data_IF_675935747332
#
_entry.id   IF_675935747332
#
_cell.length_a   1.000
_cell.length_b   1.000
_cell.length_c   1.000
_cell.angle_alpha   90.00
_cell.angle_beta   90.00
_cell.angle_gamma   90.00
#
_symmetry.space_group_name_H-M   'P 1'
#
loop_
_entity.id
_entity.type
_entity.pdbx_description
1 polymer ?
#
# COMPACT_ATOMS: atom_id res chain seq x y z
N UNK A 1 29.71 -16.69 -77.21
CA UNK A 1 28.68 -16.95 -76.81
C UNK A 1 28.71 -18.24 -76.28
N UNK A 2 28.89 -18.33 -74.83
CA UNK A 2 28.29 -18.24 -73.67
C UNK A 2 29.68 -18.44 -72.75
N UNK A 3 30.12 -17.61 -71.91
CA UNK A 3 30.77 -18.13 -70.56
C UNK A 3 30.28 -18.34 -69.15
N UNK A 4 29.90 -19.70 -68.92
CA UNK A 4 29.68 -19.68 -67.53
C UNK A 4 30.21 -19.14 -66.33
N UNK A 5 29.36 -18.33 -65.43
CA UNK A 5 29.34 -18.23 -64.67
C UNK A 5 29.06 -19.00 -63.66
N UNK A 6 29.74 -19.72 -62.56
CA UNK A 6 29.89 -20.42 -61.33
C UNK A 6 29.28 -19.53 -60.36
N UNK A 7 28.81 -19.48 -59.82
CA UNK A 7 28.21 -18.68 -58.36
C UNK A 7 28.67 -19.70 -57.04
N UNK A 8 29.41 -19.97 -56.63
CA UNK A 8 29.36 -20.62 -54.99
C UNK A 8 28.85 -19.97 -54.50
N UNK A 9 27.48 -20.68 -53.87
CA UNK A 9 26.74 -20.26 -52.61
C UNK A 9 27.76 -20.51 -51.19
N UNK A 10 28.17 -19.94 -50.28
CA UNK A 10 28.43 -20.05 -49.37
C UNK A 10 27.17 -20.59 -48.28
N UNK A 11 27.21 -21.34 -47.83
CA UNK A 11 26.20 -21.57 -46.44
C UNK A 11 26.54 -21.08 -45.62
N UNK A 12 25.86 -19.94 -44.66
CA UNK A 12 26.41 -19.18 -43.62
C UNK A 12 25.04 -20.29 -42.72
N UNK A 13 26.01 -21.08 -42.34
CA UNK A 13 25.43 -21.96 -40.99
C UNK A 13 24.96 -20.80 -40.04
N UNK A 14 23.91 -19.95 -39.99
CA UNK A 14 23.31 -19.27 -38.56
C UNK A 14 23.08 -20.20 -37.52
N UNK A 15 24.12 -20.38 -36.26
CA UNK A 15 23.83 -21.40 -35.27
C UNK A 15 22.60 -20.61 -34.63
N UNK A 16 21.32 -20.55 -34.39
CA UNK A 16 20.55 -19.70 -33.38
C UNK A 16 21.12 -19.94 -32.28
N UNK A 17 21.69 -19.34 -31.46
CA UNK A 17 21.85 -19.14 -29.76
C UNK A 17 20.48 -19.41 -29.37
N UNK A 18 20.33 -20.78 -28.51
CA UNK A 18 19.08 -20.69 -27.99
C UNK A 18 19.01 -19.34 -26.59
N UNK A 19 18.51 -18.53 -26.88
CA UNK A 19 17.93 -17.57 -26.31
C UNK A 19 17.71 -18.39 -24.80
N UNK A 20 18.25 -18.58 -24.19
CA UNK A 20 17.90 -19.20 -22.72
C UNK A 20 16.50 -18.04 -22.56
N UNK A 21 15.82 -18.45 -22.30
CA UNK A 21 14.01 -18.11 -21.18
C UNK A 21 14.97 -18.49 -19.80
N UNK A 22 15.09 -17.09 -19.69
CA UNK A 22 14.78 -17.07 -17.77
C UNK A 22 13.92 -17.51 -17.44
N UNK A 23 13.44 -19.01 -16.92
CA UNK A 23 12.33 -19.52 -16.43
C UNK A 23 12.33 -18.14 -15.48
N UNK A 24 11.54 -17.10 -15.38
CA UNK A 24 11.30 -16.26 -14.00
C UNK A 24 10.23 -16.96 -13.30
N UNK A 25 11.17 -18.21 -12.42
CA UNK A 25 10.03 -18.45 -11.47
C UNK A 25 9.54 -17.14 -10.43
N UNK A 26 7.93 -16.69 -11.02
CA UNK A 26 7.19 -15.88 -10.16
C UNK A 26 6.38 -16.74 -9.39
N UNK A 27 6.33 -16.89 -8.00
CA UNK A 27 5.47 -17.42 -7.03
C UNK A 27 4.27 -16.86 -7.25
N UNK A 28 4.08 -15.82 -7.70
CA UNK A 28 3.10 -14.33 -7.19
C UNK A 28 2.39 -13.53 -8.85
N UNK A 29 1.55 -13.58 -9.45
CA UNK A 29 0.89 -12.72 -10.28
C UNK A 29 1.29 -11.67 -9.78
N UNK A 30 2.36 -10.54 -10.39
CA UNK A 30 2.18 -9.23 -10.42
C UNK A 30 3.88 -8.99 -9.41
N UNK A 31 4.73 -9.59 -8.86
CA UNK A 31 5.81 -10.05 -7.93
C UNK A 31 6.85 -9.13 -9.24
N UNK A 32 7.54 -8.13 -8.90
CA UNK A 32 8.32 -7.72 -9.75
C UNK A 32 9.44 -8.73 -10.10
N UNK A 33 10.06 -8.65 -11.11
CA UNK A 33 10.99 -9.85 -11.35
C UNK A 33 12.67 -9.41 -10.55
N UNK A 34 12.70 -8.27 -10.50
CA UNK A 34 13.78 -7.54 -10.11
C UNK A 34 13.58 -7.10 -8.61
N UNK A 35 13.24 -7.25 -7.37
CA UNK A 35 13.15 -6.20 -6.30
C UNK A 35 13.96 -5.10 -5.91
N UNK A 36 15.34 -5.29 -6.47
CA UNK A 36 16.58 -4.63 -6.27
C UNK A 36 16.25 -3.29 -7.20
N UNK A 37 15.55 -3.40 -8.57
CA UNK A 37 15.43 -2.29 -9.17
C UNK A 37 14.16 -1.79 -8.77
N UNK A 38 13.53 -1.98 -8.35
CA UNK A 38 12.30 -1.18 -7.37
C UNK A 38 12.89 -0.19 -6.41
N UNK A 39 14.12 -0.91 -5.34
CA UNK A 39 14.52 -0.42 -4.55
C UNK A 39 15.34 0.95 -4.76
N UNK A 40 16.28 0.40 -5.84
CA UNK A 40 17.40 1.75 -6.77
C UNK A 40 16.04 2.75 -7.53
N UNK A 41 15.06 2.43 -8.10
CA UNK A 41 14.48 2.91 -8.27
C UNK A 41 13.57 4.47 -7.26
N UNK A 42 13.34 3.91 -6.19
CA UNK A 42 13.07 4.27 -5.13
C UNK A 42 13.84 5.41 -4.63
N UNK A 43 15.02 4.88 -4.16
CA UNK A 43 16.31 5.78 -4.07
C UNK A 43 16.50 7.04 -5.10
N UNK A 44 16.78 6.51 -6.73
CA UNK A 44 16.90 7.53 -7.25
C UNK A 44 16.07 8.42 -6.82
N UNK A 45 14.21 8.36 -7.19
CA UNK A 45 13.69 9.24 -7.01
C UNK A 45 13.52 10.11 -5.76
N UNK A 46 13.85 9.98 -4.63
CA UNK A 46 14.10 10.11 -3.27
C UNK A 46 15.88 11.70 -3.51
N UNK A 47 16.40 11.06 -3.95
CA UNK A 47 17.70 11.26 -4.39
C UNK A 47 17.32 13.00 -4.89
N UNK A 48 16.09 13.02 -6.33
CA UNK A 48 16.04 13.68 -7.27
C UNK A 48 15.42 14.92 -6.43
N UNK A 49 14.15 14.58 -5.42
CA UNK A 49 13.49 15.27 -4.89
C UNK A 49 14.01 15.97 -4.01
N UNK A 50 14.80 15.72 -3.28
CA UNK A 50 15.69 15.91 -1.70
C UNK A 50 16.35 16.93 -2.88
N UNK A 51 17.42 16.71 -3.56
CA UNK A 51 18.16 17.55 -4.64
C UNK A 51 17.59 18.72 -4.97
N UNK A 52 16.32 18.57 -5.67
CA UNK A 52 15.36 19.73 -6.29
C UNK A 52 15.34 20.49 -5.01
N UNK A 53 14.52 19.89 -3.67
CA UNK A 53 14.45 20.87 -2.63
C UNK A 53 15.74 21.69 -2.39
N UNK A 54 16.74 21.31 -2.08
CA UNK A 54 18.41 21.84 -1.75
C UNK A 54 18.42 22.80 -2.66
N UNK A 55 18.14 22.84 -4.24
CA UNK A 55 18.40 23.99 -5.60
C UNK A 55 17.79 24.71 -4.92
N UNK A 56 16.76 24.93 -4.83
CA UNK A 56 15.26 25.77 -4.80
C UNK A 56 16.06 26.74 -3.09
N UNK A 57 16.24 25.63 -2.28
CA UNK A 57 16.71 27.28 -0.88
C UNK A 57 17.48 27.72 -0.94
N UNK A 58 18.92 26.78 -1.64
CA UNK A 58 20.14 28.30 -2.17
C UNK A 58 19.70 29.85 -3.07
N UNK A 59 18.06 29.21 -3.74
CA UNK A 59 17.90 30.95 -4.92
C UNK A 59 16.94 31.03 -4.47
N UNK A 60 16.12 31.17 -3.18
CA UNK A 60 15.33 31.80 -2.67
C UNK A 60 15.32 32.24 -1.46
N UNK A 61 15.64 33.69 -0.57
CA UNK A 61 15.99 33.76 0.55
C UNK A 61 14.08 34.20 0.92
N UNK A 62 13.03 33.76 0.30
CA UNK A 62 11.67 34.24 1.02
C UNK A 62 10.58 34.06 0.09
N UNK A 63 10.62 32.76 -0.66
CA UNK A 63 9.63 31.80 -0.79
C UNK A 63 9.74 30.41 -0.26
N UNK A 64 8.44 29.64 0.59
CA UNK A 64 8.32 29.02 0.65
C UNK A 64 8.05 27.72 -0.73
N UNK A 65 9.05 27.22 -1.17
CA UNK A 65 9.15 26.36 -1.54
C UNK A 65 8.07 25.06 -1.18
N UNK A 66 7.40 24.43 -2.04
CA UNK A 66 6.43 23.29 -1.56
C UNK A 66 7.22 22.03 -1.78
N UNK A 67 8.22 22.00 -2.27
CA UNK A 67 9.08 20.60 -1.89
C UNK A 67 9.75 20.29 -1.22
N UNK A 68 8.78 19.21 -0.62
CA UNK A 68 9.05 18.47 0.87
C UNK A 68 10.51 17.68 1.02
N UNK A 69 10.93 17.30 -0.35
CA UNK A 69 12.38 16.06 -0.12
C UNK A 69 11.32 15.06 -0.58
N UNK A 70 10.35 15.18 -0.32
CA UNK A 70 9.66 13.48 -0.27
C UNK A 70 8.92 13.62 -1.92
N UNK A 71 9.41 12.38 -3.16
CA UNK A 71 8.78 12.30 -4.23
C UNK A 71 7.41 11.96 -4.38
N UNK A 72 6.89 11.58 -3.74
CA UNK A 72 5.45 11.32 -3.47
C UNK A 72 4.72 12.62 -3.71
N UNK A 73 4.97 12.93 -2.36
CA UNK A 73 4.28 14.46 -1.85
C UNK A 73 4.37 15.93 -3.16
N UNK A 74 5.57 15.47 -3.46
CA UNK A 74 5.70 16.74 -4.30
C UNK A 74 5.72 16.35 -5.88
N UNK A 75 5.34 15.32 -6.14
CA UNK A 75 4.29 15.10 -7.72
C UNK A 75 2.74 15.10 -7.50
N UNK A 76 2.50 15.81 -6.40
CA UNK A 76 0.94 15.81 -6.50
C UNK A 76 0.72 16.99 -5.81
N UNK A 77 1.04 17.34 -4.43
CA UNK A 77 0.79 18.30 -3.31
C UNK A 77 1.30 19.78 -4.22
N UNK A 78 2.13 19.73 -4.65
CA UNK A 78 2.74 20.95 -5.34
C UNK A 78 2.50 21.53 -6.51
N UNK A 79 1.21 20.38 -6.89
CA UNK A 79 0.47 20.87 -8.27
C UNK A 79 -1.10 21.81 -7.89
N UNK A 80 -0.78 23.23 -7.84
CA UNK A 80 -1.81 24.41 -7.37
C UNK A 80 -3.04 23.50 -7.59
N UNK A 81 -3.39 22.73 -8.98
CA UNK A 81 -4.50 22.63 -9.43
C UNK A 81 -5.27 21.54 -9.10
N UNK A 82 -4.22 20.82 -8.14
CA UNK A 82 -5.00 18.98 -7.44
C UNK A 82 -6.28 19.03 -7.17
N UNK A 83 -6.74 20.06 -6.49
CA UNK A 83 -8.40 19.55 -6.64
C UNK A 83 -9.18 19.66 -7.75
N UNK A 84 -8.76 19.94 -8.47
CA UNK A 84 -9.69 19.79 -9.87
C UNK A 84 -9.36 18.78 -10.73
N UNK A 85 -7.53 18.58 -10.39
CA UNK A 85 -6.89 16.83 -11.23
C UNK A 85 -6.79 15.68 -9.69
N UNK A 86 -8.11 15.39 -9.18
CA UNK A 86 -7.57 14.69 -8.02
C UNK A 86 -7.23 13.16 -8.19
N UNK A 87 -7.53 12.69 -9.75
CA UNK A 87 -6.69 11.41 -10.25
C UNK A 87 -5.85 11.60 -10.44
N UNK A 88 -5.22 12.60 -10.54
CA UNK A 88 -3.58 12.64 -11.00
C UNK A 88 -2.81 11.96 -9.64
N UNK A 89 -3.13 12.00 -8.82
CA UNK A 89 -2.81 11.47 -7.00
C UNK A 89 -2.23 9.53 -8.02
N UNK A 90 -2.86 9.03 -8.40
CA UNK A 90 -2.48 7.70 -9.09
C UNK A 90 -1.03 7.65 -9.92
N UNK A 91 -0.71 8.35 -10.24
CA UNK A 91 0.57 8.75 -10.76
C UNK A 91 1.44 8.96 -9.96
N UNK A 92 1.45 9.04 -8.96
CA UNK A 92 2.11 9.51 -7.65
C UNK A 92 3.27 8.58 -7.27
N UNK A 93 2.49 7.19 -6.60
CA UNK A 93 2.44 6.48 -5.90
C UNK A 93 4.06 5.83 -6.63
N UNK A 94 5.18 4.90 -5.85
CA UNK A 94 6.21 4.83 -5.60
C UNK A 94 6.69 3.25 -5.03
N UNK A 95 7.54 2.41 -5.49
CA UNK A 95 8.27 1.36 -4.65
C UNK A 95 7.45 0.23 -5.38
N UNK A 96 6.85 -1.28 -4.81
CA UNK A 96 6.13 -1.99 -5.42
C UNK A 96 4.77 -1.50 -5.55
N UNK A 97 4.00 -0.41 -4.85
CA UNK A 97 2.84 -0.68 -5.36
C UNK A 97 2.43 0.24 -6.08
N UNK A 98 3.55 1.07 -7.48
CA UNK A 98 3.72 1.57 -7.88
C UNK A 98 2.48 2.13 -9.27
N UNK A 99 2.15 0.35 -9.41
CA UNK A 99 0.87 0.20 -9.94
C UNK A 99 -0.10 -0.10 -9.69
N UNK A 100 -0.54 0.29 -8.30
CA UNK A 100 -1.92 0.95 -7.81
C UNK A 100 -3.00 2.00 -8.75
N UNK A 101 -3.38 1.75 -9.46
CA UNK A 101 -4.46 2.80 -10.42
C UNK A 101 -5.53 3.21 -9.42
N UNK A 102 -5.96 2.41 -8.54
CA UNK A 102 -7.14 2.74 -7.67
C UNK A 102 -8.50 2.57 -8.60
N UNK A 103 -9.24 3.58 -8.49
CA UNK A 103 -10.14 4.14 -9.51
C UNK A 103 -9.63 5.30 -10.72
N UNK A 104 -8.48 5.11 -11.17
CA UNK A 104 -8.18 5.91 -11.90
C UNK A 104 -9.40 5.93 -13.08
N UNK A 105 -9.83 7.08 -14.01
CA UNK A 105 -10.45 6.87 -14.56
C UNK A 105 -11.82 6.88 -15.00
N UNK A 106 -12.49 6.30 -13.98
CA UNK A 106 -13.27 6.01 -13.18
C UNK A 106 -14.41 7.34 -12.83
N UNK A 107 -15.42 7.18 -13.04
CA UNK A 107 -16.38 8.03 -11.91
C UNK A 107 -16.10 8.66 -10.82
N UNK A 108 -16.14 9.74 -10.43
CA UNK A 108 -16.53 10.36 -9.34
C UNK A 108 -17.89 9.75 -8.36
N UNK A 109 -17.77 9.09 -7.64
CA UNK A 109 -18.48 8.92 -6.48
C UNK A 109 -18.39 9.70 -5.65
N UNK A 110 -19.34 10.27 -4.94
CA UNK A 110 -19.77 11.25 -3.67
C UNK A 110 -20.61 10.84 -2.88
N UNK A 111 -19.57 10.28 -1.38
CA UNK A 111 -20.12 9.81 -0.23
C UNK A 111 -20.94 10.76 0.60
N UNK A 112 -22.32 10.43 0.56
CA UNK A 112 -22.99 11.91 1.02
C UNK A 112 -23.94 11.08 2.42
N UNK A 113 -24.05 10.07 2.57
CA UNK A 113 -24.43 8.98 4.02
C UNK A 113 -23.51 8.74 4.78
N UNK A 114 -23.19 8.84 5.52
CA UNK A 114 -22.44 7.95 7.04
C UNK A 114 -22.62 7.05 7.53
N UNK A 115 -24.24 6.56 7.08
CA UNK A 115 -24.98 4.71 7.77
C UNK A 115 -23.86 3.83 7.10
N UNK A 116 -24.17 2.74 7.77
CA UNK A 116 -24.02 1.47 7.80
C UNK A 116 -25.07 0.20 7.99
N UNK A 117 -25.95 0.65 8.47
CA UNK A 117 -27.02 -0.08 8.95
C UNK A 117 -27.51 -1.86 8.65
N UNK A 118 -26.97 -1.37 7.00
CA UNK A 118 -27.36 -2.55 6.07
C UNK A 118 -26.55 -3.35 5.36
N UNK A 119 -25.25 -4.36 5.96
CA UNK A 119 -24.11 -4.72 5.67
C UNK A 119 -24.45 -5.67 4.00
N UNK A 120 -26.23 -6.14 3.82
CA UNK A 120 -26.39 -6.73 2.58
C UNK A 120 -26.80 -5.97 1.62
N UNK A 121 -27.61 -4.73 1.77
CA UNK A 121 -28.34 -3.79 1.08
C UNK A 121 -28.03 -2.46 1.14
N UNK A 122 -26.52 -2.09 0.84
CA UNK A 122 -25.92 -0.95 1.31
C UNK A 122 -27.17 0.31 0.10
N UNK A 123 -27.07 1.07 0.58
CA UNK A 123 -27.67 2.48 0.23
C UNK A 123 -27.25 3.51 -0.93
N UNK A 124 -27.49 3.56 -1.68
CA UNK A 124 -26.72 4.64 -2.80
C UNK A 124 -26.83 5.92 -2.22
N UNK A 125 -25.09 6.52 -2.32
CA UNK A 125 -25.04 7.94 -1.24
C UNK A 125 -24.12 6.80 0.32
N UNK A 126 -23.83 5.89 -0.03
CA UNK A 126 -23.33 5.55 1.42
C UNK A 126 -22.09 4.87 0.73
N UNK A 127 -21.03 4.71 1.53
CA UNK A 127 -19.62 4.26 1.59
C UNK A 127 -19.73 2.55 1.35
N UNK A 128 -20.33 1.80 2.14
CA UNK A 128 -20.34 0.73 1.30
C UNK A 128 -20.71 0.48 -0.09
N UNK A 129 -22.03 1.32 -0.55
CA UNK A 129 -22.51 1.19 -1.91
C UNK A 129 -21.31 1.06 -2.46
N UNK A 130 -20.39 2.14 -2.42
CA UNK A 130 -19.51 3.05 -3.37
C UNK A 130 -18.21 1.77 -3.75
N UNK A 131 -17.76 1.27 -2.73
CA UNK A 131 -16.69 0.11 -2.56
C UNK A 131 -16.93 -1.01 -3.12
N UNK A 132 -18.37 -1.83 -3.18
CA UNK A 132 -18.72 -3.04 -3.67
C UNK A 132 -18.78 -2.78 -5.31
N UNK A 133 -19.46 -1.82 -6.03
CA UNK A 133 -19.23 -1.43 -7.68
C UNK A 133 -18.01 -2.15 -8.67
N UNK A 134 -18.73 -2.83 -9.43
CA UNK A 134 -17.99 -3.43 -10.92
C UNK A 134 -16.81 -2.53 -10.81
N UNK A 135 -17.40 -1.55 -11.53
CA UNK A 135 -16.60 0.13 -12.06
C UNK A 135 -15.63 0.07 -11.49
N UNK A 136 -14.21 0.81 -11.93
CA UNK A 136 -13.61 1.54 -11.28
C UNK A 136 -14.37 3.34 -10.54
N UNK A 137 -13.78 3.46 -9.89
CA UNK A 137 -14.52 4.67 -8.50
C UNK A 137 -13.47 5.13 -8.26
N UNK A 138 -13.53 6.63 -7.96
CA UNK A 138 -12.83 7.50 -7.16
C UNK A 138 -13.83 7.99 -6.27
N UNK A 139 -14.00 7.34 -5.60
CA UNK A 139 -14.46 7.83 -3.74
C UNK A 139 -14.21 9.07 -3.06
N UNK A 140 -14.98 9.81 -3.42
CA UNK A 140 -14.81 11.35 -2.12
C UNK A 140 -15.80 11.61 -1.17
N UNK A 141 -15.58 12.32 -0.47
CA UNK A 141 -16.38 13.20 0.55
C UNK A 141 -16.49 14.62 0.53
N UNK A 142 -17.62 15.12 0.18
CA UNK A 142 -17.81 16.79 0.34
C UNK A 142 -17.85 17.20 1.87
N UNK A 143 -17.88 17.06 2.92
CA UNK A 143 -17.69 17.03 4.16
C UNK A 143 -16.90 16.02 5.20
N UNK A 144 -16.92 16.47 6.37
CA UNK A 144 -16.67 15.94 7.49
C UNK A 144 -17.62 14.66 7.72
N UNK A 145 -16.41 13.43 7.83
CA UNK A 145 -17.42 12.28 8.03
C UNK A 145 -16.84 11.29 9.05
N UNK A 146 -18.04 10.94 10.02
CA UNK A 146 -17.43 9.15 10.97
C UNK A 146 -18.45 8.02 10.04
N UNK A 147 -17.56 7.43 9.59
CA UNK A 147 -18.53 6.43 9.02
C UNK A 147 -18.13 4.78 10.07
N UNK A 148 -19.41 4.77 10.58
CA UNK A 148 -19.49 3.91 11.91
C UNK A 148 -19.67 2.72 11.02
N UNK A 149 -18.67 1.59 10.53
CA UNK A 149 -19.23 0.18 10.16
C UNK A 149 -19.83 -0.81 11.73
N UNK A 150 -21.01 -1.44 10.60
CA UNK A 150 -21.03 -2.53 11.41
C UNK A 150 -20.83 -4.28 11.05
N UNK A 151 -20.38 -4.45 10.19
CA UNK A 151 -19.21 -5.26 10.09
C UNK A 151 -18.30 -4.90 8.81
N UNK A 152 -16.87 -6.03 8.39
CA UNK A 152 -16.16 -5.74 7.32
C UNK A 152 -16.91 -5.17 6.11
N UNK A 153 -15.85 -3.88 5.74
CA UNK A 153 -16.32 -2.73 4.49
C UNK A 153 -15.18 -3.91 3.45
N UNK A 154 -16.28 -4.78 2.71
CA UNK A 154 -15.60 -5.97 1.69
C UNK A 154 -15.13 -4.59 0.29
N UNK A 155 -13.70 -4.51 -0.19
CA UNK A 155 -14.21 -3.75 -0.87
C UNK A 155 -13.93 -4.67 -2.61
N UNK A 156 -14.56 -3.88 -3.79
CA UNK A 156 -14.07 -4.41 -5.12
C UNK A 156 -13.16 -4.12 -6.00
N UNK A 157 -12.40 -4.79 -6.57
CA UNK A 157 -10.98 -4.11 -7.41
C UNK A 157 -11.55 -2.63 -7.84
N UNK A 158 -10.07 -1.83 -8.49
CA UNK A 158 -10.58 -0.55 -9.10
C UNK A 158 -10.72 0.36 -8.25
N UNK A 159 -10.68 1.12 -6.83
CA UNK A 159 -11.11 1.57 -6.27
C UNK A 159 -10.18 2.88 -5.22
N UNK A 160 -10.50 4.00 -5.16
CA UNK A 160 -9.63 5.15 -4.31
C UNK A 160 -10.45 5.67 -3.71
N UNK A 161 -10.22 5.42 -2.40
CA UNK A 161 -11.03 6.22 -1.39
C UNK A 161 -10.04 7.46 -1.06
N UNK A 162 -10.43 8.48 -1.40
CA UNK A 162 -10.27 9.81 -1.70
C UNK A 162 -10.17 11.03 -0.44
N UNK A 163 -9.73 11.12 0.60
CA UNK A 163 -10.57 11.89 1.81
C UNK A 163 -10.27 13.52 1.84
N UNK A 164 -9.29 13.48 0.59
CA UNK A 164 -8.56 15.23 1.00
C UNK A 164 -9.68 15.95 0.90
N UNK A 165 -9.90 17.10 1.39
CA UNK A 165 -10.59 18.22 1.46
C UNK A 165 -11.82 17.79 2.48
N UNK A 166 -11.82 16.52 3.50
CA UNK A 166 -12.56 16.29 4.28
C UNK A 166 -12.04 15.46 5.77
N UNK A 167 -12.35 15.75 6.92
CA UNK A 167 -11.83 14.79 7.93
C UNK A 167 -12.84 13.57 8.02
N UNK A 168 -12.29 12.57 7.52
CA UNK A 168 -12.78 11.02 7.59
C UNK A 168 -12.27 10.07 8.28
N UNK A 169 -13.12 10.42 8.89
CA UNK A 169 -13.05 8.59 10.15
C UNK A 169 -13.82 7.24 9.78
N UNK A 170 -12.72 5.99 9.72
CA UNK A 170 -14.06 4.99 9.86
C UNK A 170 -13.26 3.87 10.67
N UNK A 171 -14.63 3.53 11.62
CA UNK A 171 -14.45 2.70 13.07
C UNK A 171 -15.34 1.58 12.68
N UNK A 172 -15.28 1.24 13.88
CA UNK A 172 -16.81 0.19 14.08
C UNK A 172 -16.16 -1.24 14.04
N UNK A 173 -17.05 -2.25 13.30
CA UNK A 173 -16.72 -3.81 12.62
C UNK A 173 -16.10 -3.79 11.94
N UNK A 174 -14.40 -4.66 12.43
CA UNK A 174 -14.28 -5.17 10.83
C UNK A 174 -12.88 -3.99 10.07
N UNK A 175 -13.70 -3.08 10.18
CA UNK A 175 -13.24 -1.63 9.25
C UNK A 175 -12.68 -2.43 7.78
N UNK A 176 -12.03 -2.35 6.80
CA UNK A 176 -11.43 -2.57 6.00
C UNK A 176 -10.61 -3.68 5.60
N UNK A 177 -11.35 -4.17 4.22
CA UNK A 177 -11.15 -6.15 4.08
C UNK A 177 -10.88 -5.52 2.78
N UNK A 178 -9.50 -6.00 2.07
CA UNK A 178 -9.65 -6.22 0.59
C UNK A 178 -8.64 -7.65 0.43
N UNK A 179 -9.76 -8.55 -0.41
CA UNK A 179 -9.46 -10.09 -0.43
C UNK A 179 -9.44 -10.28 -1.66
N UNK A 180 -8.53 -10.82 -2.40
CA UNK A 180 -8.63 -11.53 -3.75
C UNK A 180 -8.89 -10.28 -4.73
N UNK A 181 -8.32 -9.05 -4.44
CA UNK A 181 -8.79 -7.58 -5.19
C UNK A 181 -7.53 -7.55 -6.03
N UNK A 182 -7.54 -6.27 -7.09
CA UNK A 182 -6.38 -5.35 -6.97
C UNK A 182 -6.74 -3.85 -7.27
N UNK A 183 -5.55 -3.21 -7.30
CA UNK A 183 -5.42 -1.63 -8.00
C UNK A 183 -6.56 -0.99 -6.43
N UNK A 184 -6.16 -1.11 -5.44
CA UNK A 184 -7.03 0.00 -4.51
C UNK A 184 -5.91 1.28 -4.11
N UNK A 185 -6.44 2.11 -4.04
CA UNK A 185 -5.89 3.35 -3.38
C UNK A 185 -6.58 3.87 -1.95
N UNK A 186 -6.03 3.51 -1.03
CA UNK A 186 -6.54 4.25 0.29
C UNK A 186 -5.86 5.44 0.87
N UNK A 187 -6.30 6.50 0.55
CA UNK A 187 -5.73 8.12 0.71
C UNK A 187 -6.05 9.00 2.06
N UNK A 188 -5.29 9.57 2.85
CA UNK A 188 -6.16 10.67 3.53
C UNK A 188 -7.28 10.72 4.08
N UNK A 189 -7.33 9.12 5.36
CA UNK A 189 -8.27 8.50 5.86
C UNK A 189 -8.25 8.24 7.13
N UNK A 190 -8.65 8.23 8.27
CA UNK A 190 -8.51 7.88 9.61
C UNK A 190 -9.06 6.90 9.97
N UNK A 191 -8.22 5.62 10.85
CA UNK A 191 -9.17 4.55 10.38
C UNK A 191 -8.82 3.97 12.22
N UNK A 192 -9.59 3.84 12.91
CA UNK A 192 -9.20 3.71 14.53
C UNK A 192 -10.30 2.93 15.12
N UNK A 193 -10.49 2.29 16.15
CA UNK A 193 -11.04 1.70 16.73
C UNK A 193 -11.74 0.74 16.35
N UNK A 194 -11.26 0.00 15.24
CA UNK A 194 -11.68 -1.27 14.40
C UNK A 194 -11.92 -2.75 15.80
N UNK A 195 -12.93 -3.26 15.66
CA UNK A 195 -13.31 -4.09 16.30
C UNK A 195 -13.83 -5.16 16.27
N UNK A 196 -13.64 -6.77 16.15
CA UNK A 196 -14.42 -7.82 15.71
C UNK A 196 -15.75 -7.64 15.35
N UNK A 197 -16.05 -8.17 13.85
CA UNK A 197 -17.67 -8.44 13.47
C UNK A 197 -17.66 -9.52 12.76
N UNK A 198 -18.81 -9.83 12.79
CA UNK A 198 -19.07 -11.07 11.60
C UNK A 198 -20.12 -12.17 12.14
N UNK A 199 -19.97 -13.40 12.01
CA UNK A 199 -21.35 -13.93 11.93
C UNK A 199 -23.15 -13.22 11.37
N UNK A 200 -22.50 -12.92 10.18
CA UNK A 200 -23.65 -12.57 9.22
C UNK A 200 -23.14 -12.69 7.91
N UNK A 201 -24.34 -12.40 6.60
CA UNK A 201 -23.80 -12.06 5.47
C UNK A 201 -23.45 -10.58 5.53
N UNK A 202 -22.44 -10.64 4.21
CA UNK A 202 -21.57 -9.33 4.03
C UNK A 202 -21.76 -9.11 2.47
N UNK A 203 -22.35 -7.88 2.05
CA UNK A 203 -22.05 -7.69 0.39
C UNK A 203 -20.53 -7.79 0.00
N UNK A 204 -20.41 -8.31 -0.67
CA UNK A 204 -18.77 -8.22 -2.01
C UNK A 204 -18.80 -7.14 -3.34
N UNK A 205 -20.03 -7.52 -3.54
CA UNK A 205 -20.11 -7.06 -5.25
C UNK A 205 -21.63 -6.26 -5.16
N UNK A 206 -22.08 -5.70 -6.24
CA UNK A 206 -23.66 -6.16 -6.74
C UNK A 206 -24.55 -7.21 -6.47
N UNK A 207 -23.91 -7.96 -6.66
CA UNK A 207 -24.18 -9.50 -7.06
C UNK A 207 -23.87 -10.46 -6.45
N UNK A 208 -23.05 -10.30 -5.10
CA UNK A 208 -22.37 -11.22 -4.18
C UNK A 208 -22.74 -10.41 -2.66
N UNK A 209 -23.41 -11.56 -2.08
CA UNK A 209 -22.69 -11.65 -0.38
C UNK A 209 -22.78 -13.13 -0.01
N UNK A 210 -22.14 -13.29 1.29
CA UNK A 210 -21.66 -14.63 1.41
C UNK A 210 -21.57 -14.36 3.22
N UNK A 211 -21.59 -15.81 3.78
CA UNK A 211 -21.39 -15.70 5.19
C UNK A 211 -19.69 -15.51 5.81
N UNK A 212 -19.79 -14.40 6.48
CA UNK A 212 -18.47 -13.85 7.35
C UNK A 212 -18.69 -14.40 8.67
N UNK A 213 -17.51 -15.22 8.98
CA UNK A 213 -17.23 -15.25 10.06
C UNK A 213 -16.65 -14.04 11.12
N UNK A 214 -16.67 -14.24 12.43
CA UNK A 214 -16.02 -13.36 13.04
C UNK A 214 -14.21 -12.74 12.24
N UNK A 215 -14.34 -11.77 12.15
CA UNK A 215 -13.06 -10.78 11.83
C UNK A 215 -12.72 -10.70 13.17
N UNK A 216 -11.07 -10.34 13.00
CA UNK A 216 -10.28 -10.01 14.09
C UNK A 216 -9.98 -8.82 14.67
N UNK A 217 -10.36 -7.55 13.85
CA UNK A 217 -10.66 -6.45 14.05
C UNK A 217 -9.49 -5.56 13.58
N UNK A 218 -8.88 -5.63 12.50
CA UNK A 218 -7.56 -5.28 11.88
C UNK A 218 -8.11 -3.46 11.82
N UNK A 219 -7.21 -2.62 11.17
CA UNK A 219 -7.76 -1.47 10.44
C UNK A 219 -7.96 -2.11 8.84
N UNK A 220 -6.84 -2.25 8.22
CA UNK A 220 -6.97 -2.68 7.40
C UNK A 220 -6.56 -4.05 6.89
N UNK A 221 -7.37 -4.92 6.37
CA UNK A 221 -6.66 -6.37 5.77
C UNK A 221 -6.69 -6.62 4.82
N UNK A 222 -5.42 -7.45 4.23
CA UNK A 222 -4.87 -7.49 3.06
C UNK A 222 -4.46 -8.78 2.68
N UNK A 223 -5.84 -9.31 2.00
CA UNK A 223 -5.75 -11.15 1.60
C UNK A 223 -5.67 -11.50 0.11
N UNK A 224 -4.50 -11.99 0.11
CA UNK A 224 -4.31 -12.46 -1.36
C UNK A 224 -4.50 -11.11 -2.46
N UNK A 225 -4.25 -10.16 -2.48
CA UNK A 225 -4.38 -8.93 -2.99
C UNK A 225 -3.25 -8.18 -3.65
N UNK A 226 -3.23 -7.49 -4.69
CA UNK A 226 -2.49 -6.75 -5.81
C UNK A 226 -2.52 -5.15 -5.67
N UNK A 227 -1.72 -4.59 -6.38
CA UNK A 227 -1.19 -3.26 -6.63
C UNK A 227 -2.39 -2.38 -5.22
N UNK A 228 -1.80 -2.30 -4.56
CA UNK A 228 -2.18 -1.98 -3.43
C UNK A 228 -1.16 -0.56 -2.75
N UNK A 229 -2.14 0.69 -2.37
CA UNK A 229 -1.23 1.71 -2.05
C UNK A 229 -2.43 2.21 -0.81
N UNK A 230 -1.77 2.91 0.00
CA UNK A 230 -2.11 3.15 1.14
C UNK A 230 -1.36 3.96 1.39
N UNK A 231 -1.74 5.61 1.37
CA UNK A 231 -1.10 6.61 1.74
C UNK A 231 -1.51 7.77 2.46
N UNK A 232 -0.57 8.56 3.68
CA UNK A 232 -1.34 9.88 4.22
C UNK A 232 -2.58 9.24 5.36
N UNK A 233 -2.82 8.12 5.84
CA UNK A 233 -3.48 7.45 6.39
C UNK A 233 -3.26 7.46 8.20
N UNK A 234 -4.02 8.33 8.68
CA UNK A 234 -4.09 7.55 10.28
C UNK A 234 -4.46 6.77 10.82
N UNK A 235 -3.79 5.57 11.53
CA UNK A 235 -4.10 4.72 11.97
C UNK A 235 -3.87 4.15 13.26
N UNK A 236 -4.83 3.72 14.55
CA UNK A 236 -4.47 3.50 16.01
C UNK A 236 -5.79 2.92 16.55
N UNK A 237 -5.31 2.11 17.65
CA UNK A 237 -6.39 1.75 18.57
C UNK A 237 -7.01 0.92 17.83
N UNK A 238 -6.79 0.42 16.98
CA UNK A 238 -7.95 -1.24 16.44
C UNK A 238 -7.52 -2.40 17.56
N UNK A 239 -8.15 -3.20 17.19
CA UNK A 239 -8.43 -4.33 18.38
C UNK A 239 -6.98 -5.54 18.15
N UNK A 240 -6.64 -5.75 16.94
CA UNK A 240 -5.86 -6.30 16.11
C UNK A 240 -5.08 -5.65 15.63
N UNK A 241 -4.23 -5.77 14.50
CA UNK A 241 -3.47 -5.28 13.47
C UNK A 241 -3.74 -4.02 12.93
N UNK A 242 -3.14 -3.31 12.82
CA UNK A 242 -3.52 -1.42 11.94
C UNK A 242 -3.73 -2.03 10.38
N UNK A 243 -2.59 -2.60 10.03
CA UNK A 243 -2.37 -3.14 8.70
C UNK A 243 -1.85 -4.70 8.84
N UNK A 244 -2.67 -5.42 8.04
CA UNK A 244 -2.42 -7.20 8.31
C UNK A 244 -2.20 -7.67 6.67
N UNK A 245 -1.16 -8.07 6.11
CA UNK A 245 -0.83 -8.34 4.54
C UNK A 245 -0.41 -9.60 4.34
N UNK A 246 -1.88 -10.55 4.01
CA UNK A 246 -1.26 -12.28 3.82
C UNK A 246 -1.32 -12.99 2.73
N UNK A 247 -1.31 -13.92 2.36
CA UNK A 247 -1.82 -14.95 1.74
C UNK A 247 -1.86 -14.59 0.78
N UNK A 248 -0.01 -14.68 -0.02
CA UNK A 248 0.12 -14.14 -1.49
C UNK A 248 -0.07 -12.37 -2.03
N UNK A 249 -0.17 -11.92 -0.39
CA UNK A 249 -0.48 -10.48 -1.25
C UNK A 249 0.57 -9.70 -1.71
N UNK A 250 0.95 -8.79 -3.04
CA UNK A 250 1.93 -8.64 -3.37
C UNK A 250 2.02 -7.39 -4.08
N UNK A 251 2.94 -6.49 -4.43
CA UNK A 251 2.95 -4.94 -5.01
C UNK A 251 2.22 -4.17 -3.97
N UNK A 252 2.64 -4.34 -2.72
CA UNK A 252 1.92 -2.90 -1.79
C UNK A 252 3.10 -1.42 -1.66
N UNK A 253 2.52 -0.85 -1.95
CA UNK A 253 3.39 0.51 -0.82
C UNK A 253 2.49 1.07 0.17
N UNK A 254 3.16 1.66 1.41
CA UNK A 254 2.54 2.20 2.33
C UNK A 254 3.34 3.06 2.74
N UNK A 255 2.79 4.74 2.30
CA UNK A 255 3.38 5.24 2.59
C UNK A 255 2.87 6.74 3.38
N UNK A 256 3.75 7.51 3.84
CA UNK A 256 2.91 9.22 4.45
C UNK A 256 2.10 8.82 5.38
N UNK A 257 2.15 7.52 6.53
CA UNK A 257 0.99 7.48 7.00
C UNK A 257 1.32 7.50 8.57
N UNK A 258 0.39 7.74 9.80
CA UNK A 258 1.37 8.13 11.16
C UNK A 258 0.21 7.14 11.59
N UNK A 259 1.01 6.18 12.19
CA UNK A 259 0.64 5.14 13.30
C UNK A 259 1.15 5.71 15.20
N UNK A 260 0.02 5.35 15.58
CA UNK A 260 0.11 5.81 17.29
C UNK A 260 -1.25 4.77 18.06
N UNK A 261 -0.50 4.44 19.27
CA UNK A 261 -1.38 3.73 20.47
C UNK A 261 -1.95 2.39 19.61
N UNK A 262 -0.81 1.54 19.87
CA UNK A 262 -1.18 0.56 19.32
C UNK A 262 -0.61 -0.71 19.65
N UNK A 263 -0.21 -1.90 19.49
CA UNK A 263 0.49 -2.85 19.45
C UNK A 263 1.18 -3.32 18.81
N UNK A 264 0.40 -4.79 17.75
CA UNK A 264 0.66 -4.79 16.57
C UNK A 264 0.40 -4.14 15.62
N UNK A 265 1.23 -3.24 15.37
CA UNK A 265 1.17 -2.34 14.17
C UNK A 265 0.99 -2.84 12.73
N UNK A 266 1.98 -3.81 12.22
CA UNK A 266 1.73 -4.23 11.08
C UNK A 266 2.33 -5.50 10.86
N UNK A 267 1.73 -6.05 10.26
CA UNK A 267 1.66 -7.71 9.67
C UNK A 267 2.07 -7.90 8.16
N UNK A 268 3.20 -8.59 7.82
CA UNK A 268 3.39 -8.74 6.47
C UNK A 268 3.77 -10.38 6.80
N UNK A 269 2.79 -11.42 6.30
CA UNK A 269 3.09 -12.45 6.37
C UNK A 269 2.49 -13.41 7.21
N UNK A 270 1.47 -14.13 7.28
CA UNK A 270 1.39 -14.84 8.95
C UNK A 270 1.81 -15.95 9.32
N UNK A 271 2.44 -16.96 8.51
CA UNK A 271 2.23 -18.13 8.56
C UNK A 271 3.90 -17.78 8.23
N UNK A 272 5.02 -19.01 9.09
CA UNK A 272 6.56 -19.09 8.33
C UNK A 272 6.81 -20.18 7.40
N UNK A 273 5.30 -20.83 7.52
CA UNK A 273 5.51 -22.32 6.36
C UNK A 273 4.29 -21.65 5.07
N UNK A 274 3.81 -20.82 4.83
CA UNK A 274 3.85 -20.10 3.87
C UNK A 274 4.01 -20.05 2.60
N UNK A 275 4.52 -20.89 1.86
CA UNK A 275 5.41 -20.71 0.63
C UNK A 275 5.32 -19.46 -0.29
N UNK A 276 3.42 -19.11 -0.58
CA UNK A 276 3.54 -18.27 -1.90
C UNK A 276 3.68 -16.78 -1.14
N UNK A 277 3.70 -16.53 0.42
CA UNK A 277 4.41 -15.07 1.08
C UNK A 277 6.07 -14.86 0.50
N UNK A 278 6.79 -15.88 -0.28
CA UNK A 278 7.77 -15.47 -1.18
C UNK A 278 7.66 -14.71 -1.97
N UNK A 279 6.78 -14.55 -2.64
CA UNK A 279 6.54 -13.53 -3.55
C UNK A 279 5.85 -12.71 -3.06
N UNK A 280 5.40 -12.02 -1.62
CA UNK A 280 5.25 -10.82 -1.61
C UNK A 280 6.41 -10.01 -1.66
N UNK A 281 6.04 -8.41 -1.80
CA UNK A 281 6.64 -7.16 -2.15
C UNK A 281 6.21 -6.33 -1.64
N UNK A 282 6.92 -5.15 -0.60
CA UNK A 282 5.89 -4.09 0.02
C UNK A 282 7.12 -3.55 0.12
N UNK A 283 6.41 -2.16 0.15
CA UNK A 283 7.50 -0.59 0.38
C UNK A 283 7.00 -0.08 1.47
N UNK A 284 7.76 0.30 2.56
CA UNK A 284 7.25 1.02 3.59
C UNK A 284 7.85 2.14 3.29
N UNK A 285 7.71 3.09 3.33
CA UNK A 285 8.14 4.58 3.06
C UNK A 285 7.60 5.87 3.56
N UNK A 286 8.36 6.75 3.53
CA UNK A 286 7.80 8.31 4.40
C UNK A 286 7.19 8.13 5.75
N UNK A 287 6.60 6.67 6.43
CA UNK A 287 5.59 6.70 7.59
C UNK A 287 5.92 7.75 8.68
N UNK A 288 5.04 8.56 9.55
CA UNK A 288 5.75 8.33 11.20
C UNK A 288 5.18 7.55 12.20
N UNK A 289 6.15 6.30 12.68
CA UNK A 289 5.69 5.28 13.30
C UNK A 289 5.95 6.07 14.79
N UNK A 290 4.62 6.72 15.26
CA UNK A 290 4.47 7.99 16.61
C UNK A 290 4.61 7.03 17.76
N UNK A 291 4.00 8.18 18.85
CA UNK A 291 3.78 7.12 20.28
C UNK A 291 2.87 6.32 20.97
N UNK A 292 3.50 5.55 21.79
CA UNK A 292 2.94 4.18 22.11
C UNK A 292 2.38 3.38 21.03
N UNK A 293 3.96 2.74 20.49
CA UNK A 293 3.38 1.69 19.71
C UNK A 293 4.37 0.99 20.14
N UNK A 294 4.12 -0.36 20.36
CA UNK A 294 4.26 -1.88 20.78
C UNK A 294 5.74 -2.17 19.82
N UNK A 295 4.99 -2.74 18.94
CA UNK A 295 5.97 -3.73 18.11
C UNK A 295 5.72 -3.93 16.70
N UNK A 296 6.24 -4.83 15.52
CA UNK A 296 5.90 -4.91 14.35
C UNK A 296 5.58 -3.86 13.20
N UNK A 297 6.41 -2.81 13.21
CA UNK A 297 6.93 -1.68 12.30
C UNK A 297 7.79 -2.09 11.00
N UNK A 298 8.12 -2.93 10.44
CA UNK A 298 7.12 -3.90 10.37
C UNK A 298 7.47 -5.39 11.34
N UNK A 299 6.73 -6.21 10.94
CA UNK A 299 6.90 -7.77 11.39
C UNK A 299 6.57 -8.69 10.13
N UNK A 300 7.69 -9.10 9.65
CA UNK A 300 7.97 -9.58 8.08
C UNK A 300 7.79 -11.26 8.33
N UNK A 301 7.37 -11.97 6.91
CA UNK A 301 7.77 -13.56 6.76
C UNK A 301 8.26 -13.72 5.43
N UNK A 302 8.85 -13.96 4.91
CA UNK A 302 9.21 -14.52 3.71
C UNK A 302 9.51 -13.62 2.68
N UNK A 303 8.53 -12.65 1.78
CA UNK A 303 8.62 -11.87 0.89
C UNK A 303 10.08 -10.72 1.45
N UNK A 304 9.94 -9.63 0.18
CA UNK A 304 11.06 -8.81 0.18
C UNK A 304 10.02 -7.19 0.71
N UNK A 305 10.83 -6.39 1.38
CA UNK A 305 10.28 -5.70 2.29
C UNK A 305 11.36 -4.60 2.20
N UNK A 306 10.89 -3.41 1.77
CA UNK A 306 11.63 -1.95 1.57
C UNK A 306 11.13 -1.26 2.82
N UNK A 307 11.87 -0.53 3.59
CA UNK A 307 11.62 -0.15 4.67
C UNK A 307 12.19 1.13 4.18
N UNK A 308 11.76 2.30 4.05
CA UNK A 308 13.02 3.19 3.90
C UNK A 308 12.67 5.08 4.00
N UNK A 309 13.26 5.69 4.42
CA UNK A 309 12.86 6.92 5.15
C UNK A 309 11.69 7.35 5.72
N UNK A 310 11.49 5.99 6.55
CA UNK A 310 10.40 6.44 7.65
C UNK A 310 11.13 7.02 9.33
N UNK A 311 10.20 7.72 10.22
CA UNK A 311 10.29 8.25 11.60
C UNK A 311 9.77 7.09 12.56
N UNK A 312 10.55 6.77 13.23
CA UNK A 312 10.54 5.68 14.15
C UNK A 312 10.45 6.11 15.68
N UNK A 313 9.61 6.28 16.51
CA UNK A 313 9.24 6.95 17.81
C UNK A 313 9.54 5.73 19.31
N UNK A 314 10.44 5.61 19.60
CA UNK A 314 10.29 5.04 21.22
C UNK A 314 9.75 3.83 21.05
N UNK A 315 9.46 3.18 20.34
CA UNK A 315 9.07 1.39 20.35
C UNK A 315 9.09 0.91 22.04
N UNK A 316 8.22 0.35 21.89
CA UNK A 316 8.41 -0.42 23.92
C UNK A 316 8.40 -2.02 23.79
N UNK A 317 9.01 -2.81 22.57
CA UNK A 317 9.33 -4.00 22.49
C UNK A 317 10.45 -3.90 21.03
N UNK A 318 10.18 -3.85 20.07
CA UNK A 318 10.59 -4.03 18.91
C UNK A 318 10.33 -3.19 17.65
N UNK A 319 10.95 -2.39 17.02
CA UNK A 319 10.72 -1.50 15.70
C UNK A 319 10.31 -2.87 14.50
N UNK A 320 11.35 -3.57 14.05
CA UNK A 320 11.54 -4.06 12.87
C UNK A 320 11.92 -5.55 13.15
N UNK A 321 11.22 -6.48 12.33
CA UNK A 321 10.95 -7.79 13.15
C UNK A 321 10.65 -8.99 12.37
N UNK A 322 11.21 -10.34 12.36
CA UNK A 322 10.85 -11.42 10.99
C UNK A 322 11.26 -12.58 11.80
N UNK A 323 10.13 -13.49 10.75
CA UNK A 323 10.61 -14.91 11.20
C UNK A 323 10.46 -15.66 9.64
N UNK A 324 10.58 -16.82 9.50
CA UNK A 324 10.16 -17.41 8.09
C UNK A 324 11.17 -16.95 6.84
N UNK A 325 12.20 -16.44 7.19
CA UNK A 325 13.27 -16.08 5.82
C UNK A 325 12.80 -14.63 5.32
N UNK A 326 12.94 -13.55 5.38
CA UNK A 326 12.10 -12.67 4.77
C UNK A 326 13.55 -11.89 4.58
N UNK A 327 13.59 -11.09 3.56
CA UNK A 327 14.26 -10.32 2.97
C UNK A 327 13.98 -8.77 3.65
N UNK A 328 14.26 -8.01 4.17
CA UNK A 328 14.32 -6.51 4.56
C UNK A 328 15.54 -5.70 4.26
N UNK A 329 14.98 -4.72 4.00
CA UNK A 329 16.00 -3.64 3.50
C UNK A 329 15.56 -2.57 3.92
N UNK A 330 16.49 -2.28 5.33
CA UNK A 330 16.25 -0.75 5.57
C UNK A 330 17.31 0.67 5.14
N UNK A 331 16.77 1.25 5.10
CA UNK A 331 17.40 2.43 4.42
C UNK A 331 17.00 3.66 4.74
N UNK A 332 18.15 4.60 5.25
CA UNK A 332 17.79 6.24 5.55
C UNK A 332 16.57 6.56 6.31
N UNK A 333 15.86 5.27 7.30
CA UNK A 333 14.89 5.52 8.22
C UNK A 333 16.01 6.25 9.46
N UNK A 334 15.16 6.84 10.85
CA UNK A 334 15.46 7.52 11.64
C UNK A 334 14.95 6.87 12.80
N UNK A 335 15.66 6.45 13.53
CA UNK A 335 14.89 5.71 15.05
C UNK A 335 15.39 6.32 16.32
N UNK A 336 14.77 6.86 16.74
CA UNK A 336 14.30 7.51 18.46
C UNK A 336 14.30 6.59 19.24
N UNK A 337 15.06 5.58 20.02
CA UNK A 337 15.01 4.68 20.44
C UNK A 337 14.42 4.63 21.66
N UNK A 338 13.43 3.94 22.32
CA UNK A 338 12.91 4.65 23.73
C UNK A 338 14.13 3.98 24.85
N UNK A 339 14.09 4.85 25.84
CA UNK A 339 14.72 4.83 27.00
C UNK A 339 15.13 3.76 28.24
N UNK A 340 14.50 2.48 27.58
CA UNK A 340 14.61 1.11 28.14
C UNK A 340 15.68 1.04 27.51
N UNK A 341 16.81 0.20 28.32
CA UNK A 341 18.03 -0.65 28.11
C UNK A 341 17.54 -1.91 27.29
N UNK A 342 16.48 -2.24 27.56
CA UNK A 342 16.35 -3.85 26.45
C UNK A 342 15.34 -3.66 25.20
N UNK A 343 15.23 -2.60 24.86
CA UNK A 343 14.17 -2.21 23.98
C UNK A 343 14.90 -0.65 23.00
N UNK A 344 16.70 -1.32 22.86
CA UNK A 344 17.47 -0.49 22.42
C UNK A 344 17.95 -0.87 21.03
N UNK A 345 17.38 -2.47 20.62
CA UNK A 345 17.86 -2.77 19.43
C UNK A 345 16.16 -2.78 18.32
N UNK A 346 16.72 -2.09 17.24
CA UNK A 346 15.54 -2.41 16.45
C UNK A 346 14.98 -3.05 15.83
N UNK A 347 15.75 -4.11 15.80
CA UNK A 347 15.64 -5.56 15.46
C UNK A 347 15.16 -6.42 15.80
N UNK A 348 14.21 -7.36 15.44
CA UNK A 348 14.38 -8.87 16.28
C UNK A 348 14.05 -9.79 15.33
N UNK A 349 14.65 -11.00 15.05
CA UNK A 349 14.86 -12.08 14.39
C UNK A 349 13.72 -13.06 15.90
N UNK A 350 12.55 -13.70 15.09
CA UNK A 350 11.83 -14.54 16.10
C UNK A 350 11.75 -15.59 15.46
#
# INVERSE_FOLDING_TARGET
MLQSTCIVLISLMCTFSRFGRAELNFTLPGQHPNPEAVVQEVHRRVNASVNRRSMLQLSQQDQSSCLTGNPIDDCWKCDPDWPNNRQRLADCAIGFGQYALGGKNGEFYIVTDSTDDDPVNPRPGTLRYAVIQTEPLWIVFPSNMVIKLSQELIFNSYKTLDGRGANVHIVGGGCITLQFISNIIIHNIHIHHCHPSGETNVRSSPTHYGWRTKSDGDGISIFGSKDIWIDHCSLSHCKDGLIDAVEGSTGITISNNYFSHHDEVMLLGASDDYLPDSGMQVTIAFNHFGEKLVQRMPRCRRGYIHVVNNDFTQWEMYAIGGSGNPTINSQGNRYTAPSNHNAKEVTKLT
#
